data_IF_946982677116
#
_entry.id   IF_946982677116
#
_cell.length_a   1.000
_cell.length_b   1.000
_cell.length_c   1.000
_cell.angle_alpha   90.00
_cell.angle_beta   90.00
_cell.angle_gamma   90.00
#
_symmetry.space_group_name_H-M   'P 1'
#
loop_
_entity.id
_entity.type
_entity.pdbx_description
1 polymer ?
#
# COMPACT_ATOMS: atom_id res chain seq x y z
N UNK A 1 -18.58 1.77 -0.27
CA UNK A 1 -17.02 1.55 0.40
C UNK A 1 -16.32 1.10 -0.39
N UNK A 2 -15.84 2.92 -1.16
CA UNK A 2 -14.58 2.01 -1.95
C UNK A 2 -13.71 3.31 -1.81
N UNK A 3 -13.85 4.25 -0.93
CA UNK A 3 -12.97 5.46 -0.40
C UNK A 3 -12.43 5.19 0.95
N UNK A 4 -12.75 4.34 1.89
CA UNK A 4 -12.62 3.93 3.27
C UNK A 4 -11.86 2.39 3.19
N UNK A 5 -11.75 2.18 2.20
CA UNK A 5 -10.63 0.92 1.48
C UNK A 5 -9.21 1.28 0.96
N UNK A 6 -9.42 2.73 0.59
CA UNK A 6 -7.94 3.53 0.10
C UNK A 6 -7.19 4.05 1.26
N UNK A 7 -7.99 4.92 1.93
CA UNK A 7 -7.66 5.62 3.04
C UNK A 7 -6.77 4.76 4.10
N UNK A 8 -8.10 3.31 4.70
CA UNK A 8 -6.81 2.50 5.68
C UNK A 8 -6.25 1.82 4.49
N UNK A 9 -5.87 1.49 3.51
CA UNK A 9 -4.52 0.73 2.76
C UNK A 9 -3.90 1.74 2.69
N UNK A 10 -3.49 3.53 2.11
CA UNK A 10 -2.58 4.29 2.66
C UNK A 10 -2.09 4.63 3.98
N UNK A 11 -3.35 4.70 4.91
CA UNK A 11 -2.82 4.36 6.50
C UNK A 11 -2.02 3.03 6.86
N UNK A 12 -1.84 1.87 6.68
CA UNK A 12 -1.43 0.99 6.49
C UNK A 12 -0.11 0.72 5.68
N UNK A 13 -0.30 1.93 4.61
CA UNK A 13 1.38 1.47 4.08
C UNK A 13 1.98 2.78 4.73
N UNK A 14 1.67 3.65 5.33
CA UNK A 14 2.33 4.48 6.19
C UNK A 14 3.20 3.88 7.22
N UNK A 15 2.51 3.39 8.40
CA UNK A 15 3.00 3.02 9.53
C UNK A 15 4.01 1.93 9.38
N UNK A 16 3.45 0.79 8.02
CA UNK A 16 4.47 -0.59 7.76
C UNK A 16 5.55 0.19 7.17
N UNK A 17 5.79 1.04 6.32
CA UNK A 17 7.22 1.88 6.18
C UNK A 17 7.77 2.61 6.82
N UNK A 18 7.08 3.00 8.10
CA UNK A 18 7.58 4.10 8.76
C UNK A 18 8.60 3.15 9.77
N UNK A 19 7.57 1.96 9.86
CA UNK A 19 8.00 0.62 11.12
C UNK A 19 9.52 -0.10 10.32
N UNK A 20 9.63 0.12 9.12
CA UNK A 20 10.69 -0.56 8.31
C UNK A 20 11.85 0.21 8.67
N UNK A 21 11.58 1.78 7.97
CA UNK A 21 12.75 2.55 8.08
C UNK A 21 12.87 2.63 9.80
N UNK A 22 12.20 2.89 10.15
CA UNK A 22 12.81 2.67 12.08
C UNK A 22 14.01 1.56 12.57
N UNK A 23 13.56 0.47 11.77
CA UNK A 23 13.98 -0.62 12.23
C UNK A 23 15.58 -0.64 11.23
N UNK A 24 15.05 -0.05 9.97
CA UNK A 24 16.81 0.16 9.28
C UNK A 24 17.78 0.95 10.00
N UNK A 25 17.11 2.50 10.31
CA UNK A 25 17.80 3.50 11.33
C UNK A 25 18.71 2.63 12.81
N UNK A 26 17.55 1.62 13.65
CA UNK A 26 17.88 0.94 14.57
C UNK A 26 19.02 -0.11 14.19
N UNK A 27 19.55 0.35 12.72
CA UNK A 27 20.35 -1.22 12.73
C UNK A 27 19.77 -3.10 12.50
N UNK A 28 18.35 -2.72 12.80
CA UNK A 28 18.05 -4.25 13.45
C UNK A 28 17.42 -4.93 12.02
N UNK A 29 17.32 -4.19 10.58
CA UNK A 29 17.40 -4.44 9.21
C UNK A 29 18.19 -4.13 8.38
N UNK A 30 19.14 -4.82 7.44
CA UNK A 30 19.91 -4.18 6.34
C UNK A 30 18.96 -3.56 5.47
N UNK A 31 19.82 -2.73 4.71
CA UNK A 31 19.45 -1.36 3.25
C UNK A 31 18.24 -2.59 2.48
N UNK A 32 18.86 -3.92 1.91
CA UNK A 32 18.26 -4.73 1.13
C UNK A 32 16.89 -5.07 1.33
N UNK A 33 16.91 -5.39 2.86
CA UNK A 33 15.51 -6.02 3.42
C UNK A 33 14.68 -5.18 3.91
N UNK A 34 15.21 -3.80 3.98
CA UNK A 34 14.15 -2.89 3.78
C UNK A 34 13.76 -2.26 2.91
N UNK A 35 14.25 -2.39 2.28
CA UNK A 35 13.86 -1.91 0.53
C UNK A 35 12.57 -3.15 -0.05
N UNK A 36 13.12 -4.36 -0.10
CA UNK A 36 12.08 -5.78 -0.03
C UNK A 36 11.12 -5.36 0.35
N UNK A 37 10.70 -4.96 1.84
CA UNK A 37 9.53 -4.55 2.66
C UNK A 37 8.89 -3.18 1.57
N UNK A 38 9.89 -2.25 2.00
CA UNK A 38 8.67 -0.70 1.12
C UNK A 38 8.59 -1.50 -0.36
N UNK A 39 8.71 -2.04 -1.24
CA UNK A 39 8.64 -2.25 -2.80
C UNK A 39 7.17 -3.28 -2.24
N UNK A 40 7.41 -4.11 -1.22
CA UNK A 40 6.07 -5.08 -1.36
C UNK A 40 4.83 -4.29 -0.82
N UNK A 41 5.12 -2.91 0.45
CA UNK A 41 4.20 -2.37 0.74
C UNK A 41 3.71 -0.79 -0.74
N UNK A 42 4.27 -0.80 -1.56
CA UNK A 42 4.27 -0.21 -2.66
C UNK A 42 2.77 -1.11 -3.55
N UNK A 43 3.49 -2.26 -3.67
CA UNK A 43 2.81 -3.07 -5.08
C UNK A 43 1.33 -3.64 -4.20
N UNK A 44 1.05 -3.90 -2.72
CA UNK A 44 -0.46 -3.76 -1.93
C UNK A 44 -0.70 -2.46 -2.24
N UNK A 45 -0.24 -1.37 -1.92
CA UNK A 45 -0.98 -0.45 -1.89
C UNK A 45 -1.78 0.20 -3.36
N UNK A 46 -0.87 -0.10 -4.13
CA UNK A 46 -1.01 0.29 -6.02
C UNK A 46 -2.11 -1.18 -6.08
N UNK A 47 -2.54 -2.32 -5.35
CA UNK A 47 -3.09 -3.41 -5.87
C UNK A 47 -4.43 -2.62 -5.36
N UNK A 48 -4.61 -2.22 -4.13
CA UNK A 48 -5.68 -1.45 -3.59
C UNK A 48 -6.29 -0.22 -4.11
N UNK A 49 -5.56 0.69 -4.52
CA UNK A 49 -5.56 1.36 -5.26
C UNK A 49 -6.18 1.28 -6.84
N UNK A 50 -5.78 0.01 -7.24
CA UNK A 50 -6.33 -0.24 -8.54
C UNK A 50 -7.74 -0.78 -8.50
N UNK A 51 -8.54 -1.55 -6.86
CA UNK A 51 -9.59 -2.38 -6.97
C UNK A 51 -10.79 -1.19 -6.66
N UNK A 52 -9.96 0.26 -6.13
CA UNK A 52 -10.93 1.13 -5.93
C UNK A 52 -11.40 1.72 -7.17
N UNK A 53 -10.98 2.07 -8.18
CA UNK A 53 -10.69 2.47 -9.41
C UNK A 53 -11.62 1.51 -10.32
N UNK A 54 -11.50 -0.07 -10.16
CA UNK A 54 -12.48 -0.50 -10.84
C UNK A 54 -13.58 -1.09 -10.43
N UNK A 55 -14.28 -0.08 -9.82
CA UNK A 55 -15.83 0.13 -9.28
C UNK A 55 -16.51 0.97 -10.15
N UNK A 56 -16.24 0.46 -11.97
CA UNK A 56 -16.84 1.55 -12.54
C UNK A 56 -18.50 0.83 -13.23
N UNK A 57 -19.23 1.70 -13.06
CA UNK A 57 -20.73 0.79 -13.62
C UNK A 57 -20.98 0.42 -14.78
N UNK A 58 -21.62 -0.42 -15.36
CA UNK A 58 -21.31 -0.53 -16.80
C UNK A 58 -21.68 0.23 -17.44
N UNK A 59 -21.06 0.90 -18.45
CA UNK A 59 -22.27 2.06 -19.06
C UNK A 59 -23.26 1.00 -20.14
N UNK A 60 -24.27 1.59 -20.02
CA UNK A 60 -25.41 2.04 -20.98
C UNK A 60 -25.45 0.89 -21.65
N UNK A 61 -26.11 -0.51 -21.44
CA UNK A 61 -26.26 -1.18 -22.26
C UNK A 61 -27.88 -1.11 -22.51
N UNK A 62 -28.32 -0.23 -23.59
CA UNK A 62 -29.45 -0.17 -25.11
C UNK A 62 -30.51 -0.38 -24.37
#
# INVERSE_FOLDING_TARGET
MSDESIEAAVERFLDETESALNDYDQGYADADATLSVVRTRIDELAAAADESDGAEPPEGGE
#
